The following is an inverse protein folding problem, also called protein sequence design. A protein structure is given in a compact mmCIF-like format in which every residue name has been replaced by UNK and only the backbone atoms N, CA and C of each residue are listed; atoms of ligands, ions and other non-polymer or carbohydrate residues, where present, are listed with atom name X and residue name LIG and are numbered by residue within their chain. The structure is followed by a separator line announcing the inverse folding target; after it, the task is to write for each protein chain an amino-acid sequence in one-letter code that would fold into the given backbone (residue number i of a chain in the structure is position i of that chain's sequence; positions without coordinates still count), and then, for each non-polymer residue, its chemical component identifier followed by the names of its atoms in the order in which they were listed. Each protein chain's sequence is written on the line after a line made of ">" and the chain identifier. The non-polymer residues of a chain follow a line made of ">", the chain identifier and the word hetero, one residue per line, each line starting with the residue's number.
data_IF_791985715214
#
_entry.id   IF_791985715214
#
_cell.length_a   1.000
_cell.length_b   1.000
_cell.length_c   1.000
_cell.angle_alpha   90.00
_cell.angle_beta   90.00
_cell.angle_gamma   90.00
#
_symmetry.space_group_name_H-M   'P 1'
#
loop_
_entity.id
_entity.type
_entity.pdbx_description
1 polymer ?
#
# COMPACT_ATOMS: atom_id res chain seq x y z
N UNK A 1 1.09 -109.64 -2.08
CA UNK A 1 1.95 -109.41 -3.14
C UNK A 1 1.37 -108.08 -3.58
N UNK A 2 2.74 -106.91 -3.26
CA UNK A 2 2.90 -105.17 -3.13
C UNK A 2 2.21 -104.98 -4.37
N UNK A 3 2.09 -103.70 -4.30
CA UNK A 3 2.35 -102.19 -4.65
C UNK A 3 1.74 -100.94 -4.52
N UNK A 4 2.47 -100.11 -3.98
CA UNK A 4 3.35 -98.78 -3.39
C UNK A 4 1.92 -97.65 -3.51
N UNK A 5 1.98 -97.07 -3.21
CA UNK A 5 2.26 -94.92 -3.41
C UNK A 5 2.18 -94.18 -2.04
N UNK A 6 3.05 -93.06 -2.36
CA UNK A 6 3.16 -92.05 -1.29
C UNK A 6 2.79 -90.90 -1.42
N UNK A 7 2.54 -90.25 -0.43
CA UNK A 7 2.18 -88.11 -0.22
C UNK A 7 1.79 -87.27 -1.94
N UNK A 8 1.40 -86.61 -1.30
CA UNK A 8 1.58 -85.38 -0.02
C UNK A 8 0.54 -84.28 0.41
N UNK A 9 1.34 -83.31 0.73
CA UNK A 9 0.59 -82.12 1.29
C UNK A 9 -1.09 -81.67 2.39
N UNK A 10 -0.61 -80.39 2.96
CA UNK A 10 -0.08 -79.43 2.92
C UNK A 10 -1.65 -78.78 3.52
N UNK A 11 -1.26 -77.42 4.46
CA UNK A 11 -2.21 -76.51 4.54
C UNK A 11 -3.32 -76.08 5.36
N UNK A 12 -2.74 -75.03 6.48
CA UNK A 12 -3.45 -73.72 6.69
C UNK A 12 -4.59 -74.36 7.65
N UNK A 13 -4.61 -73.87 9.25
CA UNK A 13 -5.38 -73.24 9.89
C UNK A 13 -5.20 -71.84 10.42
N UNK A 14 -4.54 -71.30 9.80
CA UNK A 14 -4.35 -69.40 10.48
C UNK A 14 -4.57 -68.78 9.70
N UNK A 15 -5.83 -68.40 9.43
CA UNK A 15 -6.25 -67.05 9.08
C UNK A 15 -7.49 -66.76 10.11
N UNK A 16 -8.16 -67.10 11.18
CA UNK A 16 -8.82 -66.74 11.88
C UNK A 16 -8.63 -65.17 12.54
N UNK A 17 -7.43 -65.21 13.27
CA UNK A 17 -6.74 -64.04 14.15
C UNK A 17 -6.66 -62.57 13.03
N UNK A 18 -6.36 -62.67 11.37
CA UNK A 18 -5.21 -62.16 10.97
C UNK A 18 -6.79 -60.95 10.61
N UNK A 19 -7.81 -61.72 10.38
CA UNK A 19 -8.78 -61.15 9.69
C UNK A 19 -9.26 -59.93 10.70
N UNK A 20 -9.62 -59.93 12.47
CA UNK A 20 -9.82 -59.30 13.28
C UNK A 20 -9.08 -58.31 13.40
N UNK A 21 -7.61 -58.43 13.55
CA UNK A 21 -6.32 -57.60 14.01
C UNK A 21 -6.45 -56.60 12.43
N UNK A 22 -6.52 -57.22 11.30
CA UNK A 22 -6.90 -56.15 10.00
C UNK A 22 -7.81 -55.39 10.24
N UNK A 23 -9.56 -55.61 10.51
CA UNK A 23 -10.80 -54.35 10.73
C UNK A 23 -9.75 -53.55 11.95
N UNK A 24 -9.32 -54.20 13.01
CA UNK A 24 -9.38 -53.08 14.37
C UNK A 24 -8.32 -51.95 13.65
N UNK A 25 -6.97 -52.73 12.70
CA UNK A 25 -6.18 -51.71 12.92
C UNK A 25 -6.73 -50.66 11.60
N UNK A 26 -7.81 -51.26 10.62
CA UNK A 26 -8.68 -50.64 9.78
C UNK A 26 -9.04 -48.94 10.21
N UNK A 27 -10.07 -49.30 11.22
CA UNK A 27 -11.27 -48.92 11.79
C UNK A 27 -10.67 -47.61 12.83
N UNK A 28 -9.24 -48.24 13.15
CA UNK A 28 -8.15 -47.35 13.86
C UNK A 28 -7.54 -46.25 13.48
N UNK A 29 -6.55 -46.61 11.86
CA UNK A 29 -6.25 -45.68 11.05
C UNK A 29 -7.13 -44.84 10.44
N UNK A 30 -9.17 -45.16 9.92
CA UNK A 30 -9.47 -44.54 10.08
C UNK A 30 -10.16 -43.47 11.00
N UNK A 31 -10.43 -43.86 12.33
CA UNK A 31 -10.06 -42.68 13.10
C UNK A 31 -9.34 -41.96 13.45
N UNK A 32 -8.19 -42.07 13.29
CA UNK A 32 -7.20 -41.05 12.77
C UNK A 32 -7.20 -39.94 11.86
N UNK A 33 -7.65 -41.00 10.43
CA UNK A 33 -7.18 -39.93 9.92
C UNK A 33 -8.61 -38.96 9.67
N UNK A 34 -9.88 -39.62 10.51
CA UNK A 34 -11.17 -38.44 10.44
C UNK A 34 -10.37 -37.16 11.99
N UNK A 35 -9.55 -37.53 12.70
CA UNK A 35 -8.95 -36.82 13.97
C UNK A 35 -8.03 -35.88 13.03
N UNK A 36 -7.49 -36.39 12.09
CA UNK A 36 -6.48 -35.52 11.68
C UNK A 36 -7.23 -34.64 10.50
N UNK A 37 -8.23 -34.84 10.25
CA UNK A 37 -9.29 -33.90 9.05
C UNK A 37 -9.90 -32.55 9.96
N UNK A 38 -10.52 -33.40 11.59
CA UNK A 38 -11.00 -32.08 12.37
C UNK A 38 -10.16 -31.47 12.59
N UNK A 39 -8.72 -31.72 13.57
CA UNK A 39 -7.40 -30.95 13.82
C UNK A 39 -7.34 -30.12 12.62
N UNK A 40 -7.16 -30.68 11.44
CA UNK A 40 -6.44 -29.34 10.54
C UNK A 40 -7.71 -28.39 10.16
N UNK A 41 -8.88 -28.98 10.15
CA UNK A 41 -10.12 -27.76 9.91
C UNK A 41 -9.90 -26.93 10.71
N UNK A 42 -9.68 -27.28 12.44
CA UNK A 42 -10.37 -26.33 13.55
C UNK A 42 -8.69 -25.59 13.67
N UNK A 43 -7.41 -26.16 13.04
CA UNK A 43 -6.03 -25.14 13.07
C UNK A 43 -6.23 -24.10 12.07
N UNK A 44 -6.56 -24.24 10.60
CA UNK A 44 -7.49 -23.81 9.61
C UNK A 44 -8.19 -22.38 9.73
N UNK A 45 -8.99 -22.74 10.80
CA UNK A 45 -10.06 -22.01 11.47
C UNK A 45 -9.48 -20.88 11.96
N UNK A 46 -8.41 -21.49 13.36
CA UNK A 46 -8.12 -20.80 13.90
C UNK A 46 -7.06 -19.64 13.07
N UNK A 47 -5.85 -20.05 12.10
CA UNK A 47 -5.76 -19.49 11.62
C UNK A 47 -5.98 -18.27 10.91
N UNK A 48 -7.09 -18.73 10.13
CA UNK A 48 -7.91 -18.00 9.46
C UNK A 48 -8.78 -16.80 10.42
N UNK A 49 -8.85 -17.03 11.70
CA UNK A 49 -9.80 -16.31 12.59
C UNK A 49 -7.87 -15.24 13.16
N UNK A 50 -7.18 -16.03 13.07
CA UNK A 50 -5.70 -14.79 13.71
C UNK A 50 -5.61 -13.93 12.55
N UNK A 51 -5.44 -14.74 11.70
CA UNK A 51 -5.18 -13.57 9.97
C UNK A 51 -6.41 -12.56 10.16
N UNK A 52 -7.42 -12.97 9.83
CA UNK A 52 -8.73 -12.18 9.91
C UNK A 52 -8.92 -10.81 11.53
N UNK A 53 -8.71 -11.49 12.06
CA UNK A 53 -8.13 -10.09 13.73
C UNK A 53 -7.18 -9.63 13.65
N UNK A 54 -6.34 -9.98 12.87
CA UNK A 54 -5.25 -8.65 12.48
C UNK A 54 -5.97 -7.92 11.36
N UNK A 55 -6.95 -8.20 10.48
CA UNK A 55 -6.90 -7.34 9.19
C UNK A 55 -7.94 -6.50 9.82
N UNK A 56 -8.73 -6.39 11.16
CA UNK A 56 -9.73 -5.11 11.52
C UNK A 56 -8.53 -4.17 12.49
N UNK A 57 -8.62 -2.94 12.21
CA UNK A 57 -8.31 -2.10 12.66
C UNK A 57 -9.35 -1.30 14.00
N UNK A 58 -10.36 -0.98 13.25
CA UNK A 58 -11.00 -0.12 14.09
C UNK A 58 -11.92 -0.82 14.95
N UNK A 59 -12.17 -0.41 16.04
CA UNK A 59 -12.56 -0.74 17.00
C UNK A 59 -14.42 -0.17 17.40
N UNK A 60 -14.62 -0.89 16.13
CA UNK A 60 -15.84 -1.13 16.02
C UNK A 60 -16.71 0.25 15.67
N UNK A 61 -15.47 1.29 15.21
CA UNK A 61 -15.87 2.66 14.63
C UNK A 61 -16.22 2.84 13.71
N UNK A 62 -16.22 1.78 12.49
CA UNK A 62 -16.21 1.95 11.31
C UNK A 62 -17.66 1.28 10.96
N UNK A 63 -18.59 2.07 10.69
CA UNK A 63 -19.99 2.02 10.47
C UNK A 63 -21.04 2.16 9.65
N UNK A 64 -21.70 1.98 9.02
CA UNK A 64 -22.91 2.37 8.04
C UNK A 64 -23.79 3.05 8.85
N UNK A 65 -24.19 3.13 9.95
CA UNK A 65 -25.12 3.99 10.65
C UNK A 65 -24.03 5.05 11.67
N UNK A 66 -23.74 5.71 11.18
CA UNK A 66 -22.86 7.02 11.93
C UNK A 66 -23.73 7.61 12.79
N UNK A 67 -23.33 8.10 14.28
CA UNK A 67 -24.04 9.27 15.33
C UNK A 67 -22.92 10.16 15.07
N UNK A 68 -23.91 11.41 15.06
CA UNK A 68 -23.06 12.60 15.08
C UNK A 68 -22.37 12.94 16.37
N UNK A 69 -22.99 12.64 17.52
CA UNK A 69 -22.26 12.77 19.05
C UNK A 69 -21.23 11.53 19.04
N UNK A 70 -21.22 10.79 18.37
CA UNK A 70 -19.34 9.71 18.55
C UNK A 70 -18.91 10.01 17.70
N UNK A 71 -18.63 10.73 16.79
CA UNK A 71 -18.46 11.21 15.59
C UNK A 71 -17.39 12.76 17.00
N UNK A 72 -18.27 13.40 17.56
CA UNK A 72 -17.50 14.45 18.21
C UNK A 72 -16.65 14.55 19.16
N UNK A 73 -16.92 13.27 19.90
CA UNK A 73 -16.30 12.28 20.65
C UNK A 73 -15.10 11.70 20.44
N UNK A 74 -14.98 11.18 18.93
CA UNK A 74 -13.91 10.61 18.69
C UNK A 74 -12.86 10.70 17.52
N UNK A 75 -13.58 11.76 16.97
CA UNK A 75 -12.27 12.68 15.59
C UNK A 75 -11.33 13.23 16.26
N UNK A 76 -10.87 13.41 17.48
CA UNK A 76 -9.32 13.81 17.92
C UNK A 76 -9.14 12.57 18.54
N UNK A 77 -9.42 11.38 18.95
CA UNK A 77 -8.49 10.38 18.94
C UNK A 77 -8.20 9.53 17.90
N UNK A 78 -6.58 8.72 18.73
CA UNK A 78 -6.31 8.00 17.53
C UNK A 78 -5.43 7.19 17.71
N UNK A 79 -5.79 6.11 17.33
CA UNK A 79 -5.45 4.37 17.87
C UNK A 79 -4.08 5.09 18.30
N UNK A 80 -2.91 4.11 19.07
CA UNK A 80 -2.15 4.14 19.93
C UNK A 80 -0.43 3.80 19.03
N UNK A 81 -0.88 3.16 17.67
CA UNK A 81 0.68 3.43 16.96
C UNK A 81 0.06 4.12 15.64
N UNK A 82 0.40 5.42 15.82
CA UNK A 82 0.85 6.68 14.67
C UNK A 82 1.71 6.08 13.50
N UNK A 83 2.86 5.32 13.70
CA UNK A 83 3.68 5.43 13.38
C UNK A 83 3.58 3.59 11.93
N UNK A 84 2.63 3.06 13.12
CA UNK A 84 2.09 1.30 11.79
C UNK A 84 1.29 2.17 10.58
N UNK A 85 1.70 1.59 9.50
CA UNK A 85 1.33 1.69 8.46
C UNK A 85 0.34 0.08 8.03
N UNK A 86 -1.14 0.56 7.96
CA UNK A 86 -2.05 -0.90 7.75
C UNK A 86 -2.71 -0.79 6.46
N UNK A 87 -1.62 -0.10 5.50
CA UNK A 87 -2.64 -0.42 3.61
C UNK A 87 -1.59 -0.15 3.33
N UNK A 88 -1.38 -1.14 2.58
CA UNK A 88 -0.19 -1.86 1.57
C UNK A 88 0.40 -0.87 0.22
N UNK A 89 -0.83 -0.24 -0.48
CA UNK A 89 -1.11 0.16 -1.80
C UNK A 89 -0.28 1.37 -1.19
N UNK A 90 0.13 2.39 -2.55
CA UNK A 90 0.66 3.34 -2.27
C UNK A 90 -0.31 4.67 -1.97
N UNK A 91 -0.10 5.59 -1.16
CA UNK A 91 -0.64 6.84 -0.34
C UNK A 91 -0.45 8.07 -0.25
N UNK A 92 -1.18 8.71 -0.95
CA UNK A 92 -0.56 10.27 -1.70
C UNK A 92 -1.31 10.88 -0.58
N UNK A 93 -0.62 12.42 0.31
CA UNK A 93 -1.33 13.08 0.55
C UNK A 93 -0.97 14.72 0.07
N UNK A 94 -1.95 15.52 0.06
CA UNK A 94 -2.02 16.72 -0.39
C UNK A 94 -1.83 17.57 1.04
N UNK A 95 -0.71 19.03 0.61
CA UNK A 95 -0.41 19.83 2.06
C UNK A 95 -0.59 21.14 1.29
N UNK A 96 -1.88 22.10 2.01
CA UNK A 96 -2.25 23.51 1.62
C UNK A 96 -1.57 23.97 2.80
N UNK A 97 -0.83 25.62 2.21
CA UNK A 97 -0.38 26.57 3.15
C UNK A 97 -1.19 27.09 4.01
N UNK A 98 -2.77 27.27 3.30
CA UNK A 98 -3.51 27.87 4.20
C UNK A 98 -4.63 27.06 5.18
N UNK A 99 -3.50 25.68 5.48
CA UNK A 99 -3.86 24.79 6.83
C UNK A 99 -2.75 24.46 7.27
N UNK A 100 -2.24 25.01 8.41
CA UNK A 100 -0.96 24.48 9.26
C UNK A 100 -1.55 23.28 10.06
N UNK A 101 -2.28 23.00 10.38
CA UNK A 101 -2.56 21.54 11.06
C UNK A 101 -1.87 20.44 9.93
N UNK A 102 -1.86 20.56 8.41
CA UNK A 102 -1.91 19.69 7.54
C UNK A 102 -0.11 19.59 7.61
N UNK A 103 0.76 20.29 7.97
CA UNK A 103 1.94 20.48 7.87
C UNK A 103 2.61 19.48 9.38
N UNK A 104 1.75 19.51 10.18
CA UNK A 104 1.80 18.52 11.55
C UNK A 104 1.49 17.49 11.58
N UNK A 105 0.22 17.45 10.88
CA UNK A 105 -0.28 16.02 10.55
C UNK A 105 0.68 15.01 9.67
N UNK A 106 1.28 15.74 8.58
CA UNK A 106 2.16 15.24 7.83
C UNK A 106 3.48 14.32 8.42
N UNK A 107 4.03 15.23 9.40
CA UNK A 107 5.36 14.65 10.06
C UNK A 107 4.75 13.72 10.78
N UNK A 108 3.73 13.72 11.70
CA UNK A 108 3.00 12.91 13.34
C UNK A 108 2.42 11.82 12.08
N UNK A 109 2.38 11.20 10.90
CA UNK A 109 1.91 10.25 10.76
C UNK A 109 2.51 10.17 9.27
N UNK A 110 3.90 10.04 8.94
CA UNK A 110 4.62 10.54 7.82
C UNK A 110 4.62 9.36 7.49
N UNK A 111 5.00 7.92 8.39
CA UNK A 111 5.32 6.52 8.12
C UNK A 111 3.78 5.93 7.32
N UNK A 112 2.96 6.36 7.03
CA UNK A 112 1.38 6.45 6.75
C UNK A 112 1.28 6.51 5.12
N UNK A 113 1.99 7.26 4.64
CA UNK A 113 1.82 7.99 3.24
C UNK A 113 3.41 7.31 2.77
N UNK A 114 3.44 7.17 1.48
CA UNK A 114 4.18 6.94 0.23
C UNK A 114 4.68 8.39 -0.22
N UNK A 115 3.79 9.29 -0.60
CA UNK A 115 3.80 10.50 -0.93
C UNK A 115 3.50 11.43 -0.56
N UNK A 116 4.34 13.27 -0.51
CA UNK A 116 3.57 13.96 -0.06
C UNK A 116 4.02 15.11 -0.45
N UNK A 117 2.59 15.82 -1.33
CA UNK A 117 2.30 16.72 -2.18
C UNK A 117 1.92 18.25 -1.67
N UNK A 118 3.20 18.83 -1.24
CA UNK A 118 2.96 20.52 -0.66
C UNK A 118 2.50 20.99 -1.71
N UNK A 119 1.32 21.83 -1.58
CA UNK A 119 0.58 22.76 -2.74
C UNK A 119 1.47 24.27 -2.71
N UNK A 120 2.74 24.43 -3.61
CA UNK A 120 3.07 25.70 -3.85
C UNK A 120 3.49 26.02 -4.87
N UNK A 121 3.54 25.61 -6.05
CA UNK A 121 4.00 25.94 -7.16
C UNK A 121 3.14 26.34 -8.09
N UNK A 122 3.00 27.54 -9.00
CA UNK A 122 2.30 27.41 -10.17
C UNK A 122 3.14 28.13 -11.32
N UNK A 123 3.20 27.49 -12.41
CA UNK A 123 4.19 27.31 -13.38
C UNK A 123 3.48 28.45 -14.34
N UNK A 124 3.98 29.38 -14.34
CA UNK A 124 2.80 30.75 -15.58
C UNK A 124 3.61 30.75 -16.93
N UNK A 125 3.25 31.36 -17.55
CA UNK A 125 3.45 32.34 -18.83
C UNK A 125 3.53 33.91 -18.67
N UNK A 126 4.76 34.27 -18.54
CA UNK A 126 4.64 35.52 -18.57
C UNK A 126 5.52 36.44 -19.92
N UNK A 127 4.31 37.10 -20.54
CA UNK A 127 4.72 37.15 -21.90
C UNK A 127 5.54 36.45 -22.82
N UNK A 128 6.83 36.11 -23.05
CA UNK A 128 7.80 35.41 -23.91
C UNK A 128 8.60 34.36 -22.61
N UNK A 129 8.12 34.71 -21.42
CA UNK A 129 9.05 34.08 -20.07
C UNK A 129 8.09 32.63 -19.57
N UNK A 130 9.06 31.79 -18.95
CA UNK A 130 7.85 31.37 -18.08
C UNK A 130 8.78 31.54 -16.71
N UNK A 131 7.62 31.14 -15.28
CA UNK A 131 8.00 32.01 -14.51
C UNK A 131 7.74 30.49 -13.41
N UNK A 132 7.96 30.06 -12.32
CA UNK A 132 7.59 29.30 -11.38
C UNK A 132 7.35 30.12 -9.84
N UNK A 133 5.81 30.43 -9.72
CA UNK A 133 5.97 31.47 -8.67
C UNK A 133 5.59 30.28 -7.17
N UNK A 134 5.47 31.15 -6.27
CA UNK A 134 4.97 30.55 -4.87
C UNK A 134 6.12 29.43 -4.01
N UNK A 135 7.17 30.39 -4.69
CA UNK A 135 8.74 29.52 -3.59
C UNK A 135 8.56 29.95 -2.16
N UNK A 136 7.67 31.50 -1.67
CA UNK A 136 7.82 31.46 -0.58
C UNK A 136 7.22 30.89 0.49
N UNK A 137 6.21 30.11 -0.50
CA UNK A 137 5.71 28.81 0.31
C UNK A 137 6.35 27.39 1.24
N UNK A 138 7.49 27.43 0.53
CA UNK A 138 8.30 26.14 0.55
C UNK A 138 9.05 26.26 1.92
N UNK A 139 8.91 25.36 2.90
CA UNK A 139 8.98 25.35 4.18
C UNK A 139 10.30 24.91 4.30
N UNK A 140 12.02 25.40 4.51
CA UNK A 140 12.98 24.24 4.46
C UNK A 140 13.03 23.52 5.80
N UNK A 141 12.71 24.09 6.82
CA UNK A 141 12.67 23.49 7.78
C UNK A 141 11.77 22.13 8.13
N UNK A 142 10.34 22.38 7.62
CA UNK A 142 9.03 21.51 7.59
C UNK A 142 10.03 20.16 7.09
N UNK A 143 10.60 20.30 5.62
CA UNK A 143 11.01 19.42 4.90
C UNK A 143 11.97 18.74 5.47
N UNK A 144 12.83 19.31 6.34
CA UNK A 144 13.60 18.72 7.10
C UNK A 144 13.52 17.85 8.14
N UNK A 145 12.23 18.50 9.07
CA UNK A 145 12.08 17.28 10.02
C UNK A 145 10.95 15.96 9.24
N UNK A 146 10.60 16.79 8.12
CA UNK A 146 9.68 15.79 7.27
C UNK A 146 10.49 14.23 7.20
N UNK A 147 11.81 14.80 6.72
CA UNK A 147 12.37 13.21 6.45
C UNK A 147 13.00 12.96 7.06
N UNK A 148 13.03 13.17 8.47
CA UNK A 148 13.67 13.31 10.34
C UNK A 148 12.71 11.99 10.31
N UNK A 149 11.89 12.32 9.81
CA UNK A 149 10.05 11.87 10.61
C UNK A 149 9.88 10.68 9.97
N UNK A 150 10.10 10.49 8.78
CA UNK A 150 9.59 9.00 7.92
C UNK A 150 10.35 9.00 6.78
N UNK A 151 10.38 8.00 5.79
CA UNK A 151 10.59 7.62 4.20
C UNK A 151 9.40 8.63 3.28
N UNK A 152 8.75 9.27 3.72
CA UNK A 152 7.37 9.37 2.47
C UNK A 152 8.24 10.35 1.99
N UNK A 153 7.74 10.18 0.48
CA UNK A 153 8.84 10.94 -0.58
C UNK A 153 8.01 12.52 -0.97
N UNK A 154 8.65 13.63 -0.80
CA UNK A 154 7.82 14.83 -1.25
C UNK A 154 8.41 15.28 -2.56
N UNK A 155 6.73 15.30 -3.10
CA UNK A 155 6.56 15.68 -4.47
C UNK A 155 5.80 16.79 -4.78
N UNK A 156 6.11 18.22 -4.54
CA UNK A 156 5.59 18.97 -4.62
C UNK A 156 4.42 19.13 -5.90
N UNK A 157 3.43 19.84 -5.82
CA UNK A 157 2.37 19.91 -6.69
C UNK A 157 3.01 21.42 -7.44
N UNK A 158 3.20 20.90 -9.02
CA UNK A 158 3.23 22.29 -9.62
C UNK A 158 2.10 22.59 -10.83
N UNK A 159 1.29 23.70 -10.70
CA UNK A 159 0.54 23.54 -11.32
C UNK A 159 0.77 24.50 -13.15
N UNK A 160 0.03 23.91 -14.01
CA UNK A 160 -0.05 24.65 -14.81
C UNK A 160 -1.14 25.50 -15.27
N UNK A 161 -0.97 26.91 -15.40
CA UNK A 161 -1.48 28.25 -15.67
C UNK A 161 -1.98 27.99 -17.12
N UNK A 162 -1.52 27.74 -17.63
CA UNK A 162 -2.20 27.87 -19.26
C UNK A 162 -2.15 26.41 -19.66
N UNK A 163 -2.80 26.17 -20.94
CA UNK A 163 -3.38 24.76 -21.63
C UNK A 163 -1.77 23.94 -21.94
N UNK A 164 -1.39 22.61 -21.62
CA UNK A 164 -0.31 21.74 -21.96
C UNK A 164 0.08 22.28 -22.98
N UNK A 165 -0.37 22.13 -24.69
CA UNK A 165 -0.36 22.47 -25.81
C UNK A 165 0.33 23.68 -25.46
N UNK A 166 -0.01 24.67 -25.13
CA UNK A 166 0.70 26.17 -24.85
C UNK A 166 1.73 26.16 -24.18
N UNK A 167 2.02 25.62 -23.05
CA UNK A 167 3.46 25.48 -22.32
C UNK A 167 4.32 24.61 -22.71
N UNK A 168 4.07 23.44 -22.86
CA UNK A 168 4.77 21.75 -23.14
C UNK A 168 4.60 21.74 -24.84
N UNK A 169 3.92 22.29 -25.92
CA UNK A 169 4.40 21.90 -27.00
C UNK A 169 5.36 22.36 -27.80
N UNK A 170 5.77 23.79 -27.60
CA UNK A 170 6.99 23.74 -28.29
C UNK A 170 8.29 23.59 -27.32
N UNK A 171 9.40 22.79 -28.35
CA UNK A 171 10.35 21.98 -27.64
C UNK A 171 11.19 23.26 -26.59
N UNK A 172 11.29 24.55 -27.19
CA UNK A 172 11.99 25.52 -26.35
C UNK A 172 11.24 25.92 -24.88
N UNK A 173 10.12 25.79 -25.28
CA UNK A 173 8.91 26.59 -24.00
C UNK A 173 9.09 25.08 -22.79
N UNK A 174 9.26 23.86 -23.31
CA UNK A 174 9.25 22.85 -22.15
C UNK A 174 10.47 22.38 -21.88
N UNK A 175 11.71 22.95 -22.71
CA UNK A 175 12.78 22.49 -21.57
C UNK A 175 12.92 23.44 -21.20
N UNK A 176 12.33 24.70 -21.01
CA UNK A 176 12.71 25.73 -20.55
C UNK A 176 11.71 25.69 -18.92
N UNK A 177 10.40 25.01 -18.81
CA UNK A 177 9.73 24.30 -17.67
C UNK A 177 10.48 23.38 -17.24
N UNK A 178 11.11 22.09 -18.20
CA UNK A 178 11.28 21.56 -17.25
C UNK A 178 12.55 21.49 -16.13
N UNK A 179 13.84 22.74 -16.95
CA UNK A 179 14.14 23.56 -16.67
C UNK A 179 14.41 23.86 -14.84
N UNK A 180 13.02 24.55 -14.92
CA UNK A 180 12.84 25.74 -13.90
C UNK A 180 12.43 24.62 -12.83
N UNK A 181 11.95 23.43 -13.30
CA UNK A 181 10.95 22.79 -12.43
C UNK A 181 12.55 21.82 -11.57
N UNK A 182 13.11 21.01 -12.54
CA UNK A 182 13.92 20.52 -12.15
C UNK A 182 15.34 20.95 -11.64
N UNK A 183 15.65 22.03 -11.54
CA UNK A 183 16.34 22.99 -10.75
C UNK A 183 16.12 23.29 -9.32
N UNK A 184 14.20 23.36 -9.60
CA UNK A 184 14.06 23.61 -7.90
C UNK A 184 13.94 22.49 -7.20
N UNK A 185 13.46 21.45 -7.88
CA UNK A 185 13.89 19.84 -6.83
C UNK A 185 14.94 19.73 -6.74
N UNK A 186 16.01 20.12 -7.31
CA UNK A 186 17.20 19.37 -7.24
C UNK A 186 17.82 20.44 -5.95
N UNK A 187 17.73 22.10 -5.71
CA UNK A 187 17.80 22.74 -4.83
C UNK A 187 17.26 22.49 -3.45
N UNK A 188 16.25 21.98 -3.56
CA UNK A 188 15.22 21.66 -2.39
C UNK A 188 15.55 20.38 -1.61
N UNK A 189 15.93 19.31 -2.18
CA UNK A 189 16.53 17.93 -2.46
C UNK A 189 14.90 17.38 -1.80
N UNK A 190 13.98 17.50 -3.50
CA UNK A 190 12.60 17.54 -3.63
C UNK A 190 12.53 16.26 -4.60
N UNK A 191 12.28 14.68 -4.08
CA UNK A 191 12.25 13.80 -5.24
C UNK A 191 11.58 13.55 -6.32
N UNK A 192 10.52 14.45 -6.78
CA UNK A 192 9.63 14.28 -7.85
C UNK A 192 8.57 15.42 -7.79
N UNK A 193 7.55 15.65 -8.40
CA UNK A 193 6.60 16.66 -9.11
C UNK A 193 5.35 15.63 -9.05
N UNK A 194 4.57 16.82 -8.62
CA UNK A 194 2.94 16.48 -9.13
C UNK A 194 2.56 17.57 -10.29
N UNK A 195 2.64 17.00 -11.37
CA UNK A 195 1.94 18.22 -12.05
C UNK A 195 0.29 17.99 -12.56
N UNK A 196 0.28 18.97 -12.37
CA UNK A 196 -1.43 19.12 -12.85
C UNK A 196 -1.88 20.41 -13.92
N UNK A 197 -2.33 20.24 -14.86
CA UNK A 197 -3.35 21.06 -15.56
C UNK A 197 -4.46 21.48 -15.03
N UNK A 198 -5.14 22.65 -15.24
CA UNK A 198 -6.35 23.02 -15.70
C UNK A 198 -6.41 23.31 -17.14
N UNK A 199 -7.14 22.87 -18.38
CA UNK A 199 -7.96 23.28 -19.11
C UNK A 199 -9.27 23.75 -19.14
N UNK A 200 -9.66 24.67 -19.43
CA UNK A 200 -11.30 25.77 -18.75
C UNK A 200 -11.90 24.83 -19.86
N UNK A 201 -12.37 24.08 -19.42
CA UNK A 201 -13.45 22.85 -20.09
C UNK A 201 -13.20 21.67 -19.88
N UNK A 202 -12.16 21.44 -19.89
CA UNK A 202 -11.52 19.85 -19.64
C UNK A 202 -10.75 19.31 -18.56
N UNK A 203 -10.84 18.17 -17.93
CA UNK A 203 -10.06 16.92 -17.10
C UNK A 203 -8.82 17.57 -16.96
N UNK A 204 -8.93 17.76 -15.32
CA UNK A 204 -7.38 17.80 -14.35
C UNK A 204 -7.04 16.48 -14.47
N UNK A 205 -6.15 16.57 -15.61
CA UNK A 205 -4.30 15.58 -15.30
C UNK A 205 -3.96 16.26 -14.33
N UNK A 206 -3.39 14.61 -13.70
CA UNK A 206 -2.26 15.13 -12.50
C UNK A 206 -1.62 13.93 -12.94
N UNK A 207 0.01 14.10 -12.82
CA UNK A 207 0.99 12.86 -13.21
C UNK A 207 1.85 13.34 -12.06
N UNK A 208 2.02 12.07 -11.40
CA UNK A 208 3.49 12.07 -10.67
C UNK A 208 4.61 11.21 -11.20
N UNK A 209 5.44 12.62 -11.09
CA UNK A 209 6.83 11.95 -12.08
C UNK A 209 8.14 11.98 -10.45
N UNK A 210 8.11 11.39 -10.39
CA UNK A 210 9.69 10.82 -9.47
C UNK A 210 10.84 10.81 -9.98
N UNK A 211 11.52 11.06 -9.83
CA UNK A 211 13.17 11.35 -10.21
C UNK A 211 13.78 10.04 -9.70
N UNK A 212 13.98 8.91 -10.71
CA UNK A 212 14.80 8.16 -10.16
C UNK A 212 15.97 8.11 -10.98
N UNK A 213 17.19 8.17 -10.26
CA UNK A 213 18.61 8.40 -10.69
C UNK A 213 19.02 8.87 -11.93
N UNK A 214 18.47 9.32 -12.84
CA UNK A 214 18.36 9.76 -13.94
C UNK A 214 17.62 10.73 -14.50
N UNK A 215 17.39 12.08 -14.62
CA UNK A 215 16.21 13.34 -14.85
C UNK A 215 16.30 12.63 -16.50
N UNK A 216 16.14 11.72 -17.07
CA UNK A 216 14.93 11.45 -18.34
C UNK A 216 13.63 11.66 -18.75
N UNK A 217 13.16 13.17 -17.97
CA UNK A 217 11.82 13.34 -18.30
C UNK A 217 11.16 13.02 -19.99
N UNK A 218 11.08 11.91 -20.13
CA UNK A 218 10.21 11.55 -21.61
C UNK A 218 9.11 12.25 -21.41
N UNK A 219 8.22 13.73 -21.57
CA UNK A 219 7.03 13.76 -21.37
C UNK A 219 6.59 14.09 -23.02
#
# INVERSE_FOLDING_TARGET
>A
MAKKRSAPSGGRRENRAESSSRRLNSASGRRKLVAFFIVSSIIAIVTYRYRFRQSSPSQGLVTTHANCQHILAENSKVSGNSSQRHYTYPVHGYITPWNSRGYELAKRFNSKFTHLSPIWYDLKSQQTSLVLEGRHNADRGWISELKKAGEALILPRVVLEASPAVLLGKEKQRNKAINLIVTECKKWDMMGIVLESWSSGQLMVSCMIQACGIWHCSL
#
